data_IF_309748017620
#
_entry.id   IF_309748017620
#
_cell.length_a   1.000
_cell.length_b   1.000
_cell.length_c   1.000
_cell.angle_alpha   90.00
_cell.angle_beta   90.00
_cell.angle_gamma   90.00
#
_symmetry.space_group_name_H-M   'P 1'
#
loop_
_entity.id
_entity.type
_entity.pdbx_description
1 polymer ?
#
# COMPACT_ATOMS: atom_id res chain seq x y z
N UNK A 1 14.11 -33.38 -3.33
CA UNK A 1 13.10 -32.18 -4.20
C UNK A 1 12.22 -31.12 -2.54
N UNK A 2 12.65 -30.15 -2.89
CA UNK A 2 11.78 -29.21 -1.32
C UNK A 2 10.32 -29.82 -1.82
N UNK A 3 9.87 -29.57 -0.74
CA UNK A 3 7.64 -29.82 -0.58
C UNK A 3 7.51 -28.31 -1.15
N UNK A 4 5.83 -28.69 -1.11
CA UNK A 4 5.14 -27.19 -1.10
C UNK A 4 4.71 -26.72 -0.45
N UNK A 5 4.83 -24.97 -0.85
CA UNK A 5 4.93 -24.20 0.36
C UNK A 5 3.68 -23.93 0.61
N UNK A 6 4.09 -23.73 2.31
CA UNK A 6 3.03 -23.40 3.19
C UNK A 6 3.20 -22.01 3.68
N UNK A 7 1.82 -21.05 3.99
CA UNK A 7 2.64 -19.71 4.46
C UNK A 7 3.15 -19.28 5.17
N UNK A 8 3.78 -20.46 6.50
CA UNK A 8 5.02 -20.22 7.36
C UNK A 8 6.14 -20.86 7.01
N UNK A 9 6.40 -21.81 5.99
CA UNK A 9 7.39 -21.88 5.26
C UNK A 9 7.83 -20.68 4.59
N UNK A 10 7.14 -20.08 3.46
CA UNK A 10 7.53 -19.02 2.76
C UNK A 10 7.87 -17.81 3.67
N UNK A 11 6.94 -17.45 5.38
CA UNK A 11 7.56 -16.90 6.04
C UNK A 11 8.93 -16.74 6.23
N UNK A 12 8.80 -17.75 6.96
CA UNK A 12 10.48 -18.24 7.60
C UNK A 12 11.64 -17.98 6.57
N UNK A 13 11.16 -18.94 5.15
CA UNK A 13 12.33 -18.25 4.14
C UNK A 13 12.60 -16.65 4.11
N UNK A 14 11.37 -15.73 4.00
CA UNK A 14 11.34 -14.35 3.63
C UNK A 14 12.44 -13.39 4.84
N UNK A 15 11.72 -14.05 6.00
CA UNK A 15 12.53 -13.70 7.35
C UNK A 15 14.16 -13.67 7.68
N UNK A 16 14.08 -14.57 6.63
CA UNK A 16 16.29 -14.53 6.40
C UNK A 16 16.34 -12.91 6.28
N UNK A 17 17.04 -12.95 6.57
CA UNK A 17 18.17 -11.02 6.39
C UNK A 17 18.26 -11.04 4.46
N UNK A 18 18.07 -10.09 4.16
CA UNK A 18 18.53 -9.99 2.54
C UNK A 18 20.00 -9.86 2.40
N UNK A 19 20.76 -10.82 1.62
CA UNK A 19 21.97 -10.34 1.29
C UNK A 19 22.70 -10.81 0.08
N UNK A 20 23.40 -10.36 -0.86
CA UNK A 20 23.31 -10.24 -2.35
C UNK A 20 24.50 -11.97 -2.40
N UNK A 21 25.17 -12.02 -1.47
CA UNK A 21 25.88 -13.48 -1.53
C UNK A 21 24.54 -14.33 -1.30
N UNK A 22 23.84 -14.46 -0.41
CA UNK A 22 22.45 -15.14 -0.10
C UNK A 22 21.77 -15.61 -1.04
N UNK A 23 22.28 -16.69 -2.26
CA UNK A 23 20.84 -17.64 -2.53
C UNK A 23 20.47 -17.78 -2.48
N UNK A 24 19.82 -18.57 -0.73
CA UNK A 24 19.06 -19.31 -0.14
C UNK A 24 18.07 -19.51 -0.60
N UNK A 25 17.86 -17.92 0.16
CA UNK A 25 16.19 -17.41 -0.36
C UNK A 25 15.41 -17.21 -2.26
N UNK A 26 16.45 -16.73 -2.88
CA UNK A 26 16.40 -16.45 -4.14
C UNK A 26 16.08 -17.94 -4.64
N UNK A 27 16.95 -19.10 -4.55
CA UNK A 27 16.75 -20.58 -5.20
C UNK A 27 15.61 -20.79 -4.55
N UNK A 28 15.48 -21.01 -3.38
CA UNK A 28 13.84 -21.91 -3.02
C UNK A 28 12.70 -21.18 -3.35
N UNK A 29 12.68 -19.91 -3.47
CA UNK A 29 11.32 -19.18 -3.85
C UNK A 29 11.65 -19.46 -5.70
N UNK A 30 12.80 -19.59 -6.33
CA UNK A 30 12.45 -19.86 -7.86
C UNK A 30 12.03 -21.24 -7.94
N UNK A 31 12.63 -22.28 -7.27
CA UNK A 31 11.98 -23.60 -7.42
C UNK A 31 10.47 -23.72 -7.27
N UNK A 32 10.07 -23.04 -5.90
CA UNK A 32 8.11 -22.84 -5.71
C UNK A 32 7.75 -22.36 -7.08
N UNK A 33 7.93 -21.18 -7.98
CA UNK A 33 7.68 -20.77 -8.81
C UNK A 33 7.53 -21.73 -10.16
N UNK A 34 8.47 -22.51 -10.07
CA UNK A 34 8.29 -23.09 -11.10
C UNK A 34 7.62 -24.55 -11.11
N UNK A 35 7.13 -24.51 -9.69
CA UNK A 35 6.37 -25.76 -9.45
C UNK A 35 4.85 -25.50 -8.85
N UNK A 36 4.54 -24.72 -8.55
CA UNK A 36 3.68 -24.30 -7.12
C UNK A 36 3.63 -22.31 -7.29
N UNK A 37 3.51 -22.07 -8.08
CA UNK A 37 3.54 -20.54 -8.85
C UNK A 37 2.21 -19.95 -7.69
N UNK A 38 0.56 -20.57 -8.14
CA UNK A 38 -0.26 -20.33 -7.33
C UNK A 38 -0.47 -20.39 -6.44
N UNK A 39 0.31 -20.82 -5.59
CA UNK A 39 0.18 -21.15 -4.17
C UNK A 39 1.58 -20.14 -3.24
N UNK A 40 2.01 -20.00 -4.08
CA UNK A 40 3.58 -19.08 -3.94
C UNK A 40 2.77 -17.58 -3.65
N UNK A 41 2.31 -17.35 -4.80
CA UNK A 41 1.37 -15.90 -5.18
C UNK A 41 0.59 -15.42 -3.94
N UNK A 42 -0.43 -16.59 -3.54
CA UNK A 42 -1.52 -16.58 -2.46
C UNK A 42 -0.72 -15.93 -1.47
N UNK A 43 0.29 -17.02 -0.92
CA UNK A 43 1.17 -17.20 0.52
C UNK A 43 2.17 -15.17 0.60
N UNK A 44 2.52 -14.97 -0.54
CA UNK A 44 2.98 -13.93 -0.61
C UNK A 44 2.36 -12.79 -0.36
N UNK A 45 1.28 -12.45 -1.17
CA UNK A 45 -0.23 -11.62 -1.33
C UNK A 45 -0.25 -11.67 0.18
N UNK A 46 -0.81 -12.76 0.68
CA UNK A 46 -0.75 -12.55 2.01
C UNK A 46 0.17 -11.96 3.33
N UNK A 47 1.13 -11.90 2.97
CA UNK A 47 2.74 -11.58 3.70
C UNK A 47 2.27 -10.38 3.46
N UNK A 48 2.35 -9.53 2.18
CA UNK A 48 3.06 -8.45 1.60
C UNK A 48 1.51 -7.34 2.22
N UNK A 49 0.47 -7.78 2.24
CA UNK A 49 -0.81 -7.12 3.09
C UNK A 49 -1.02 -6.94 4.72
N UNK A 50 -0.26 -8.42 5.31
CA UNK A 50 -0.49 -8.27 6.59
C UNK A 50 0.92 -7.56 7.23
N UNK A 51 1.90 -7.60 6.45
CA UNK A 51 3.40 -6.69 7.19
C UNK A 51 3.07 -5.45 6.47
N UNK A 52 2.30 -4.83 5.61
CA UNK A 52 2.18 -3.53 5.26
C UNK A 52 1.26 -2.65 6.24
N UNK A 53 0.60 -3.55 6.88
CA UNK A 53 -0.85 -2.85 7.51
C UNK A 53 -0.23 -2.50 9.42
N UNK A 54 1.17 -2.48 9.33
CA UNK A 54 1.53 -2.38 10.62
C UNK A 54 2.05 -1.14 10.83
N UNK A 55 1.12 -0.64 12.50
CA UNK A 55 1.48 0.70 12.61
C UNK A 55 2.44 1.37 13.04
N UNK A 56 3.39 1.88 12.22
CA UNK A 56 4.68 2.44 11.73
C UNK A 56 5.20 3.26 12.92
N UNK A 57 4.57 3.22 14.24
CA UNK A 57 4.64 4.00 15.39
C UNK A 57 5.05 3.36 16.67
N UNK A 58 4.94 2.28 16.66
CA UNK A 58 4.95 1.32 17.97
C UNK A 58 5.57 -0.14 17.66
N UNK A 59 6.83 -0.24 17.24
CA UNK A 59 7.67 -1.32 17.12
C UNK A 59 8.96 -1.27 17.82
N UNK A 60 9.44 0.19 18.50
CA UNK A 60 10.08 -0.25 19.53
C UNK A 60 9.52 -0.56 21.38
N UNK A 61 10.62 -0.90 21.67
CA UNK A 61 10.31 -1.72 22.67
C UNK A 61 9.40 -3.13 23.34
N UNK A 62 9.69 -3.65 22.18
CA UNK A 62 9.46 -5.59 22.77
C UNK A 62 11.08 -5.89 22.60
N UNK A 63 11.75 -6.28 24.25
CA UNK A 63 12.83 -6.55 23.98
C UNK A 63 13.37 -8.08 23.17
N UNK A 64 14.58 -7.77 22.69
CA UNK A 64 15.08 -9.04 21.98
C UNK A 64 15.31 -10.80 23.00
N UNK A 65 14.39 -11.33 22.81
CA UNK A 65 14.25 -12.67 22.88
C UNK A 65 13.58 -13.86 21.88
N UNK A 66 13.54 -13.49 20.46
CA UNK A 66 13.74 -14.39 19.72
C UNK A 66 14.88 -14.17 18.42
N UNK A 67 15.32 -14.98 17.95
CA UNK A 67 16.38 -14.43 16.61
C UNK A 67 15.97 -14.75 15.71
N UNK A 68 14.08 -14.68 15.20
CA UNK A 68 13.67 -14.31 14.04
C UNK A 68 13.43 -12.77 13.99
N UNK A 69 14.15 -12.18 13.07
CA UNK A 69 13.89 -11.34 12.70
C UNK A 69 12.22 -11.10 12.67
N UNK A 70 11.61 -9.80 12.66
CA UNK A 70 10.25 -9.52 12.92
C UNK A 70 9.91 -9.55 10.96
N UNK A 71 9.80 -10.36 10.03
CA UNK A 71 9.81 -10.17 8.54
C UNK A 71 9.17 -8.32 8.62
N UNK A 72 9.81 -7.86 7.89
CA UNK A 72 9.61 -6.33 7.63
C UNK A 72 8.88 -6.24 5.89
N UNK A 73 8.20 -4.84 5.72
CA UNK A 73 7.72 -4.96 4.59
C UNK A 73 8.77 -4.58 3.44
N UNK A 74 9.79 -4.07 3.52
CA UNK A 74 11.16 -3.60 3.21
C UNK A 74 11.60 -5.35 2.30
N UNK A 75 11.53 -6.21 3.37
CA UNK A 75 12.37 -7.34 3.37
C UNK A 75 11.99 -8.22 2.55
N UNK A 76 10.57 -8.09 2.58
CA UNK A 76 9.60 -8.50 1.32
C UNK A 76 9.62 -7.97 0.30
N UNK A 77 9.81 -7.16 -0.33
CA UNK A 77 10.13 -6.14 -1.35
C UNK A 77 11.46 -6.50 -2.07
N UNK A 78 12.31 -6.55 -1.18
CA UNK A 78 13.70 -6.84 -1.37
C UNK A 78 14.04 -8.10 -2.10
N UNK A 79 13.77 -9.42 -1.21
CA UNK A 79 13.51 -10.33 -1.51
C UNK A 79 12.71 -10.70 -3.35
N UNK A 80 11.45 -10.51 -3.32
CA UNK A 80 10.82 -10.27 -4.52
C UNK A 80 11.45 -9.57 -5.54
N UNK A 81 11.99 -7.89 -5.52
CA UNK A 81 12.53 -7.46 -6.60
C UNK A 81 14.28 -8.79 -6.90
N UNK A 82 15.20 -8.78 -5.95
CA UNK A 82 15.92 -10.01 -6.32
C UNK A 82 14.98 -10.96 -7.25
N UNK A 83 14.39 -11.64 -6.72
CA UNK A 83 13.22 -12.60 -7.25
C UNK A 83 12.75 -12.44 -8.69
N UNK A 84 12.94 -10.75 -8.89
CA UNK A 84 12.50 -10.55 -10.54
C UNK A 84 13.13 -10.80 -11.39
N UNK A 85 14.34 -10.03 -10.67
CA UNK A 85 15.63 -10.03 -11.87
C UNK A 85 16.18 -11.47 -12.16
N UNK A 86 16.09 -12.52 -11.52
CA UNK A 86 16.42 -13.79 -11.42
C UNK A 86 15.69 -14.68 -11.86
N UNK A 87 14.31 -14.56 -12.53
CA UNK A 87 13.25 -14.52 -13.03
C UNK A 87 13.10 -14.05 -14.58
N UNK A 88 13.79 -13.18 -14.82
CA UNK A 88 13.79 -11.98 -16.21
C UNK A 88 14.58 -13.02 -17.46
N UNK A 89 15.43 -13.73 -16.94
CA UNK A 89 15.63 -15.01 -17.82
C UNK A 89 15.47 -16.37 -18.43
N UNK A 90 13.88 -16.18 -17.58
CA UNK A 90 13.18 -17.34 -17.96
C UNK A 90 11.72 -17.55 -18.07
N UNK A 91 11.01 -18.20 -18.91
CA UNK A 91 9.90 -18.30 -19.56
C UNK A 91 9.07 -18.30 -18.52
N UNK A 92 8.78 -17.17 -16.83
CA UNK A 92 8.23 -17.71 -15.58
C UNK A 92 7.11 -16.52 -15.73
N UNK A 93 6.19 -16.65 -15.81
CA UNK A 93 5.16 -15.73 -16.06
C UNK A 93 4.90 -15.58 -14.18
N UNK A 94 5.64 -15.70 -13.09
CA UNK A 94 5.09 -15.62 -11.80
C UNK A 94 4.65 -14.34 -11.51
N UNK A 95 5.25 -13.25 -12.26
CA UNK A 95 4.63 -12.26 -11.50
C UNK A 95 3.67 -11.35 -12.35
N UNK A 96 3.55 -11.86 -13.55
CA UNK A 96 1.76 -11.84 -14.20
C UNK A 96 0.80 -12.51 -13.30
N UNK A 97 1.04 -13.17 -12.24
CA UNK A 97 0.28 -13.62 -11.40
C UNK A 97 -0.81 -12.65 -11.08
N UNK A 98 -2.35 -13.07 -10.70
CA UNK A 98 -3.35 -11.84 -10.26
C UNK A 98 -2.78 -11.23 -8.69
N UNK A 99 -2.87 -12.66 -7.83
CA UNK A 99 -2.31 -12.06 -6.42
C UNK A 99 -1.15 -11.36 -6.45
N UNK A 100 -0.03 -11.66 -7.07
CA UNK A 100 1.17 -10.56 -7.08
C UNK A 100 0.77 -9.26 -7.00
N UNK A 101 0.13 -8.87 -8.72
CA UNK A 101 -0.38 -7.76 -8.86
C UNK A 101 -0.96 -7.11 -8.32
N UNK A 102 -2.47 -7.59 -7.51
CA UNK A 102 -3.16 -7.59 -6.38
C UNK A 102 -2.55 -6.61 -4.87
N UNK A 103 -1.16 -7.32 -5.01
CA UNK A 103 -0.49 -7.27 -3.72
C UNK A 103 0.32 -6.20 -3.81
N UNK A 104 0.95 -5.98 -4.57
CA UNK A 104 1.43 -4.85 -5.63
C UNK A 104 1.31 -3.47 -5.28
N UNK A 105 -0.12 -3.67 -5.83
CA UNK A 105 -1.25 -2.47 -6.25
C UNK A 105 -1.35 -1.65 -4.64
N UNK A 106 -1.98 -2.65 -4.13
CA UNK A 106 -2.27 -2.35 -2.49
C UNK A 106 -1.34 -1.68 -1.33
N UNK A 107 0.00 -2.45 -1.77
CA UNK A 107 0.80 -1.60 -1.07
C UNK A 107 1.50 -0.67 -1.46
N UNK A 108 1.57 -0.06 -3.29
CA UNK A 108 2.07 0.79 -3.53
C UNK A 108 0.83 2.02 -3.03
N UNK A 109 -0.40 2.02 -3.00
CA UNK A 109 -1.32 2.62 -2.61
C UNK A 109 -0.87 2.98 -1.07
N UNK A 110 -0.08 2.43 -0.13
CA UNK A 110 -0.24 3.04 1.02
C UNK A 110 1.34 2.62 1.85
N UNK A 111 2.37 2.06 1.00
CA UNK A 111 3.65 2.80 1.41
C UNK A 111 4.13 4.18 0.98
N UNK A 112 5.53 4.49 1.90
CA UNK A 112 6.63 5.94 1.64
C UNK A 112 6.65 5.81 0.08
N UNK A 113 7.12 6.96 -0.21
CA UNK A 113 7.82 7.40 -1.52
C UNK A 113 9.18 7.00 -1.46
N UNK A 114 9.68 6.33 -0.70
CA UNK A 114 11.16 5.71 -0.52
C UNK A 114 10.83 4.53 -1.29
N UNK A 115 9.96 3.70 -0.40
CA UNK A 115 10.06 2.16 -1.24
C UNK A 115 9.52 2.58 -2.60
N UNK A 116 8.33 3.73 -3.15
CA UNK A 116 7.98 3.59 -4.38
C UNK A 116 8.93 3.78 -5.09
N UNK A 117 10.23 4.50 -4.97
CA UNK A 117 11.62 4.86 -5.48
C UNK A 117 12.46 3.83 -5.46
N UNK A 118 12.81 3.49 -4.50
CA UNK A 118 13.75 2.06 -4.50
C UNK A 118 13.10 0.45 -5.20
N UNK A 119 11.89 0.52 -4.98
CA UNK A 119 11.32 -0.75 -5.76
C UNK A 119 10.27 -0.40 -7.36
N UNK A 120 10.84 0.82 -7.74
CA UNK A 120 9.74 1.58 -9.22
C UNK A 120 9.70 -0.25 -10.06
N UNK A 121 10.53 -0.46 -10.36
CA UNK A 121 10.48 -1.55 -11.06
C UNK A 121 10.03 -2.82 -10.96
N UNK A 122 9.51 -3.12 -10.01
CA UNK A 122 8.51 -4.05 -9.00
C UNK A 122 7.46 -3.20 -8.97
N UNK A 123 7.32 -2.16 -8.81
CA UNK A 123 5.56 -1.55 -8.96
C UNK A 123 4.90 -1.65 -10.04
N UNK A 124 5.96 -1.19 -10.92
CA UNK A 124 5.53 -1.09 -13.05
C UNK A 124 4.76 -2.29 -13.10
N UNK A 125 4.95 -3.38 -12.57
CA UNK A 125 4.40 -4.87 -13.30
C UNK A 125 2.64 -4.79 -12.80
N UNK A 126 2.27 -4.30 -11.76
CA UNK A 126 1.03 -4.14 -11.46
C UNK A 126 0.48 -2.70 -12.55
N UNK A 127 1.11 -1.64 -12.73
CA UNK A 127 0.23 -0.87 -13.18
C UNK A 127 -0.22 -1.02 -14.52
N UNK A 128 0.43 -1.77 -15.67
CA UNK A 128 0.68 -2.72 -16.47
C UNK A 128 -1.28 -3.47 -16.77
N UNK A 129 -1.46 -4.09 -15.11
CA UNK A 129 -2.38 -4.93 -14.87
C UNK A 129 -3.65 -3.92 -14.88
N UNK A 130 -3.62 -2.61 -14.10
CA UNK A 130 -4.72 -2.51 -13.77
C UNK A 130 -5.32 -1.52 -15.64
N UNK A 131 -4.20 -0.90 -16.28
CA UNK A 131 -4.45 -0.74 -17.79
C UNK A 131 -5.28 -1.99 -18.21
N UNK A 132 -4.80 -2.92 -18.27
CA UNK A 132 -4.97 -4.46 -19.16
C UNK A 132 -6.34 -4.90 -18.72
N UNK A 133 -6.73 -4.31 -17.34
CA UNK A 133 -8.55 -4.82 -16.94
C UNK A 133 -9.65 -4.01 -17.23
N UNK A 134 -9.18 -2.98 -17.44
CA UNK A 134 -10.04 -1.63 -17.83
C UNK A 134 -10.68 -2.24 -19.09
N UNK A 135 -11.85 -1.66 -19.52
CA UNK A 135 -12.66 -2.47 -20.81
C UNK A 135 -11.51 -1.38 -21.94
N UNK A 136 -11.40 -1.44 -23.02
CA UNK A 136 -10.76 -0.81 -23.85
C UNK A 136 -11.52 0.56 -24.52
N UNK A 137 -11.59 2.05 -24.17
CA UNK A 137 -12.32 3.07 -23.91
C UNK A 137 -12.25 3.15 -25.77
N UNK A 138 -13.36 2.78 -26.12
CA UNK A 138 -13.97 3.04 -27.28
C UNK A 138 -13.91 4.10 -27.70
N UNK A 139 -12.95 4.14 -28.36
CA UNK A 139 -11.86 5.71 -28.88
C UNK A 139 -13.04 5.90 -30.11
N UNK A 140 -14.13 6.54 -29.94
CA UNK A 140 -15.28 6.71 -30.79
C UNK A 140 -14.78 8.01 -31.69
N UNK A 141 -14.46 7.40 -32.91
CA UNK A 141 -14.18 8.41 -33.75
C UNK A 141 -15.35 9.50 -34.55
N UNK A 142 -15.09 10.52 -34.00
CA UNK A 142 -15.78 11.56 -34.81
C UNK A 142 -15.43 11.57 -36.30
N UNK A 143 -16.16 11.64 -37.28
CA UNK A 143 -16.00 12.75 -37.79
C UNK A 143 -17.66 14.00 -37.70
N UNK A 144 -17.50 14.91 -39.03
CA UNK A 144 -18.12 15.90 -38.22
C UNK A 144 -19.60 15.87 -39.42
N UNK A 145 -20.92 17.05 -38.72
CA UNK A 145 -21.96 17.52 -39.63
C UNK A 145 -22.67 16.34 -39.89
N UNK A 146 -24.38 16.45 -40.28
CA UNK A 146 -25.01 17.86 -40.57
C UNK A 146 -26.54 17.34 -40.45
N UNK A 147 -27.38 18.60 -40.48
CA UNK A 147 -28.25 19.01 -39.55
C UNK A 147 -29.88 18.91 -40.05
N UNK A 148 -30.54 19.53 -39.32
CA UNK A 148 -31.89 19.41 -39.57
C UNK A 148 -32.67 18.07 -38.60
N UNK A 149 -33.87 18.31 -38.04
CA UNK A 149 -35.50 19.11 -38.12
C UNK A 149 -35.83 19.16 -36.88
N UNK A 150 -36.00 20.51 -36.64
CA UNK A 150 -37.34 20.41 -35.48
C UNK A 150 -38.17 21.66 -36.15
N UNK A 151 -39.30 21.53 -36.16
CA UNK A 151 -40.15 22.64 -36.35
C UNK A 151 -41.21 23.46 -35.28
N UNK A 152 -41.11 24.53 -35.14
CA UNK A 152 -41.92 25.72 -34.65
C UNK A 152 -42.91 25.50 -33.76
N UNK A 153 -42.93 25.42 -32.01
CA UNK A 153 -44.49 25.72 -32.13
C UNK A 153 -44.39 27.20 -30.38
N UNK A 154 -44.77 28.14 -31.05
CA UNK A 154 -45.23 29.44 -29.60
C UNK A 154 -44.28 30.14 -29.05
N UNK A 155 -44.47 31.35 -29.04
CA UNK A 155 -44.24 32.36 -27.80
C UNK A 155 -45.19 32.56 -26.61
N UNK A 156 -44.58 33.38 -25.65
CA UNK A 156 -44.30 34.49 -25.50
C UNK A 156 -43.42 35.49 -23.99
N UNK A 157 -42.65 36.31 -24.18
CA UNK A 157 -42.04 37.27 -22.94
C UNK A 157 -42.67 38.00 -21.71
N UNK A 158 -41.82 37.97 -20.53
CA UNK A 158 -41.73 38.99 -20.15
C UNK A 158 -41.00 37.96 -18.67
N UNK A 159 -40.38 38.91 -18.07
CA UNK A 159 -39.57 40.15 -17.85
C UNK A 159 -39.52 40.84 -16.31
N UNK A 160 -38.92 41.88 -16.07
CA UNK A 160 -38.24 42.20 -14.46
C UNK A 160 -37.82 41.26 -13.14
N UNK A 161 -37.37 42.14 -12.58
CA UNK A 161 -35.75 42.16 -11.87
C UNK A 161 -36.06 41.80 -10.11
N UNK A 162 -35.36 42.31 -9.07
CA UNK A 162 -35.34 42.41 -7.63
C UNK A 162 -34.72 40.95 -7.32
N UNK A 163 -34.83 40.84 -5.86
CA UNK A 163 -33.40 42.14 -4.87
C UNK A 163 -33.69 41.34 -3.92
N UNK A 164 -33.33 41.70 -2.55
CA UNK A 164 -33.15 41.75 -1.14
C UNK A 164 -32.12 40.03 -0.69
N UNK A 165 -31.23 39.99 0.20
CA UNK A 165 -30.74 40.82 1.16
C UNK A 165 -30.49 40.49 2.57
N UNK A 166 -30.80 39.73 3.60
CA UNK A 166 -30.42 39.66 4.81
C UNK A 166 -30.20 38.53 5.39
N UNK A 167 -28.97 38.65 6.47
CA UNK A 167 -28.63 39.32 7.51
C UNK A 167 -29.52 39.41 8.99
N UNK A 168 -28.52 39.11 10.01
CA UNK A 168 -27.51 38.60 10.82
C UNK A 168 -27.25 37.64 11.01
N UNK A 169 -25.96 37.22 11.81
CA UNK A 169 -25.82 37.64 13.35
C UNK A 169 -24.76 36.58 13.53
N UNK A 170 -23.51 36.77 15.12
CA UNK A 170 -23.67 37.54 16.22
C UNK A 170 -23.93 36.52 17.19
N UNK A 171 -23.29 36.65 18.54
CA UNK A 171 -22.21 36.87 19.42
C UNK A 171 -21.02 36.27 18.77
N UNK A 172 -20.08 35.81 19.80
CA UNK A 172 -19.61 36.67 21.15
C UNK A 172 -18.27 36.48 21.42
N UNK A 173 -17.68 36.30 22.29
CA UNK A 173 -16.30 36.46 22.72
C UNK A 173 -16.02 35.40 24.13
N UNK A 174 -15.14 34.90 25.17
CA UNK A 174 -14.26 35.84 25.36
C UNK A 174 -12.60 34.67 25.89
N UNK A 175 -11.32 35.08 25.78
CA UNK A 175 -10.20 34.73 26.90
C UNK A 175 -10.54 34.58 28.35
N UNK A 176 -9.81 34.13 28.89
CA UNK A 176 -8.52 33.63 28.83
C UNK A 176 -7.71 32.24 29.55
N UNK A 177 -6.31 32.09 29.56
CA UNK A 177 -5.20 31.47 30.66
C UNK A 177 -4.92 32.36 31.86
N UNK A 178 -4.27 32.16 32.67
CA UNK A 178 -4.04 30.46 33.24
C UNK A 178 -4.46 29.87 34.63
N UNK A 179 -4.12 28.64 35.11
CA UNK A 179 -3.52 28.89 36.44
C UNK A 179 -2.48 27.81 36.42
N UNK A 180 -1.05 27.73 37.67
CA UNK A 180 -0.09 26.76 38.18
C UNK A 180 -0.65 26.48 39.61
N UNK A 181 -0.62 26.17 40.49
CA UNK A 181 -0.06 25.94 41.86
C UNK A 181 -0.28 24.64 42.43
N UNK A 182 0.58 24.23 42.11
CA UNK A 182 1.92 23.36 43.13
C UNK A 182 0.99 22.99 44.54
N UNK A 183 0.72 21.76 45.29
CA UNK A 183 1.61 21.56 46.74
C UNK A 183 2.50 20.34 46.75
N UNK A 184 2.79 20.46 47.93
CA UNK A 184 4.48 19.84 48.18
C UNK A 184 4.37 18.73 49.15
N UNK A 185 4.40 17.44 49.08
CA UNK A 185 5.68 16.74 50.46
C UNK A 185 6.39 15.99 49.68
N UNK A 186 7.67 16.37 50.15
CA UNK A 186 8.11 15.69 51.33
C UNK A 186 8.09 13.83 51.21
N UNK A 187 9.49 13.19 51.00
CA UNK A 187 10.75 13.24 51.19
C UNK A 187 11.03 12.24 52.39
N UNK A 188 11.50 10.93 51.67
CA UNK A 188 12.46 9.47 52.38
C UNK A 188 12.56 8.94 51.17
N UNK A 189 13.80 8.79 51.11
CA UNK A 189 15.12 7.81 51.83
C UNK A 189 14.67 6.75 52.56
N UNK A 190 16.16 5.74 52.38
CA UNK A 190 16.14 4.00 52.30
C UNK A 190 16.13 3.19 51.16
N UNK A 191 17.36 2.73 50.69
CA UNK A 191 17.71 1.59 51.28
C UNK A 191 17.33 0.20 51.07
N UNK A 192 18.03 -0.64 49.66
CA UNK A 192 19.57 -1.02 49.90
C UNK A 192 19.54 -1.59 51.28
N UNK A 193 20.04 -3.35 50.78
CA UNK A 193 20.15 -4.51 51.87
C UNK A 193 20.55 -5.42 51.10
N UNK A 194 21.34 -6.36 51.44
CA UNK A 194 21.80 -7.61 51.47
C UNK A 194 20.56 -8.89 50.25
#
# INVERSE_FOLDING_TARGET
PPPRPSEEMVKMVLSRPYHPDDQFTTSILRHWCLKHDDHLAEHIKSLLIKNNSLPRKRQSLRSSSSKLAQLTLEQILEHLDNLRLNLSNTKQNFFSQTPILQALQHVQASCDEAHKMKFSDLFSLAEEYEDSTKPPKSRRKGPMTSPRNRKNTAQPANTEEESASSSASEEEDAKPKPSKRKRKGSAAVGSDSD
#
